data_IF_264442586316
#
_entry.id   IF_264442586316
#
_cell.length_a   1.000
_cell.length_b   1.000
_cell.length_c   1.000
_cell.angle_alpha   90.00
_cell.angle_beta   90.00
_cell.angle_gamma   90.00
#
_symmetry.space_group_name_H-M   'P 1'
#
loop_
_entity.id
_entity.type
_entity.pdbx_description
1 polymer ?
#
# COMPACT_ATOMS: atom_id res chain seq x y z
N UNK A 1 -5.42 18.80 3.26
CA UNK A 1 -4.89 17.43 2.71
C UNK A 1 -3.77 17.73 1.78
N UNK A 2 -2.72 16.84 1.82
CA UNK A 2 -1.48 17.11 0.48
C UNK A 2 -1.73 15.93 -0.09
N UNK A 3 -2.07 15.96 -1.42
CA UNK A 3 -2.58 15.03 -2.35
C UNK A 3 -1.05 14.04 -2.92
N UNK A 4 -1.11 12.79 -2.06
CA UNK A 4 -0.42 11.93 -2.26
C UNK A 4 -0.29 11.25 -3.72
N UNK A 5 0.48 10.42 -4.11
CA UNK A 5 0.61 10.38 -5.78
C UNK A 5 1.45 8.58 -5.29
N UNK A 6 1.23 7.83 -6.24
CA UNK A 6 2.12 6.55 -5.99
C UNK A 6 2.23 5.72 -7.17
N UNK A 7 3.52 5.49 -7.59
CA UNK A 7 3.92 5.16 -8.47
C UNK A 7 3.67 3.99 -9.17
N UNK A 8 3.03 3.63 -9.99
CA UNK A 8 2.44 2.26 -11.02
C UNK A 8 3.66 1.57 -11.19
N UNK A 9 5.17 1.99 -11.47
CA UNK A 9 6.20 0.16 -11.30
C UNK A 9 6.85 0.55 -9.83
N UNK A 10 7.27 1.22 -9.15
CA UNK A 10 7.88 0.97 -7.54
C UNK A 10 6.75 0.92 -6.64
N UNK A 11 5.76 1.60 -7.09
CA UNK A 11 4.48 1.31 -6.09
C UNK A 11 4.78 2.61 -4.71
N UNK A 12 5.83 3.28 -4.51
CA UNK A 12 6.35 4.68 -4.06
C UNK A 12 5.44 5.34 -3.53
N UNK A 13 5.03 6.13 -2.51
CA UNK A 13 4.61 7.29 -2.56
C UNK A 13 5.03 8.60 -2.31
N UNK A 14 4.71 9.42 -2.97
CA UNK A 14 5.42 10.48 -3.41
C UNK A 14 4.14 11.93 -2.99
N UNK A 15 5.15 12.80 -2.73
CA UNK A 15 4.54 14.34 -3.11
C UNK A 15 4.45 14.66 -4.99
N UNK A 16 3.72 14.93 -5.37
CA UNK A 16 4.15 15.96 -6.57
C UNK A 16 5.29 16.71 -6.24
N UNK A 17 6.29 16.88 -7.50
CA UNK A 17 7.23 18.23 -7.38
C UNK A 17 5.82 19.35 -7.48
N UNK A 18 6.29 20.72 -7.53
CA UNK A 18 6.00 21.54 -7.32
C UNK A 18 5.97 22.12 -9.04
N UNK A 19 4.61 22.93 -9.85
CA UNK A 19 4.97 22.89 -11.13
C UNK A 19 5.84 24.02 -11.47
N UNK A 20 7.20 23.64 -12.10
CA UNK A 20 8.14 24.64 -11.36
C UNK A 20 10.00 23.85 -11.35
N UNK A 21 9.54 23.17 -10.51
CA UNK A 21 10.45 22.32 -10.58
C UNK A 21 11.36 21.01 -11.73
N UNK A 22 12.22 21.09 -12.30
CA UNK A 22 12.75 20.26 -13.57
C UNK A 22 13.16 19.29 -12.84
N UNK A 23 12.37 18.30 -13.13
CA UNK A 23 12.59 16.78 -12.41
C UNK A 23 11.42 15.94 -12.02
N UNK A 24 10.93 15.65 -13.31
CA UNK A 24 10.69 14.19 -13.31
C UNK A 24 9.45 13.32 -12.80
N UNK A 25 8.64 14.04 -11.78
CA UNK A 25 7.72 13.43 -10.79
C UNK A 25 6.61 13.75 -11.68
N UNK A 26 5.29 12.96 -12.32
CA UNK A 26 4.51 12.76 -12.88
C UNK A 26 3.09 12.26 -11.95
N UNK A 27 2.21 12.42 -12.63
CA UNK A 27 0.94 11.99 -11.88
C UNK A 27 0.80 10.03 -11.33
N UNK A 28 1.55 9.51 -12.68
CA UNK A 28 2.06 8.20 -12.64
C UNK A 28 3.40 7.30 -12.09
N UNK A 29 4.60 8.65 -11.60
CA UNK A 29 5.76 7.76 -11.53
C UNK A 29 6.23 9.08 -10.65
N UNK A 30 7.45 8.29 -9.88
CA UNK A 30 7.87 9.41 -8.87
C UNK A 30 9.53 9.94 -9.02
N UNK A 31 9.47 10.41 -10.80
CA UNK A 31 10.58 10.96 -11.15
C UNK A 31 12.11 9.78 -11.26
N UNK A 32 12.16 9.00 -10.37
CA UNK A 32 13.07 7.70 -10.51
C UNK A 32 13.66 7.46 -12.17
N UNK A 33 14.80 7.22 -12.42
CA UNK A 33 15.02 6.98 -13.86
C UNK A 33 14.35 6.10 -14.73
N UNK A 34 14.44 4.75 -14.07
CA UNK A 34 13.89 3.20 -14.37
C UNK A 34 12.46 3.57 -14.04
N UNK A 35 11.57 4.24 -13.86
CA UNK A 35 10.21 4.77 -13.32
C UNK A 35 10.20 5.49 -14.82
N UNK A 36 10.71 6.24 -15.10
CA UNK A 36 10.74 7.31 -16.00
C UNK A 36 10.34 6.80 -17.25
N UNK A 37 11.48 5.36 -17.60
CA UNK A 37 11.43 4.78 -18.91
C UNK A 37 10.09 3.92 -18.52
N UNK A 38 9.70 2.92 -17.77
CA UNK A 38 8.81 1.99 -17.41
C UNK A 38 7.08 2.36 -17.54
N UNK A 39 7.03 3.53 -17.05
CA UNK A 39 5.10 3.95 -16.60
C UNK A 39 5.21 4.11 -17.52
N UNK A 40 5.67 4.78 -19.53
CA UNK A 40 5.22 5.40 -19.67
C UNK A 40 4.70 4.25 -20.97
N UNK A 41 5.27 3.12 -20.99
CA UNK A 41 5.17 1.40 -21.94
C UNK A 41 3.78 0.91 -21.03
N UNK A 42 3.77 1.28 -19.44
CA UNK A 42 3.11 0.75 -18.80
C UNK A 42 1.65 1.46 -19.26
N UNK A 43 1.27 2.25 -19.29
CA UNK A 43 -0.06 3.63 -19.37
C UNK A 43 -0.31 3.17 -20.77
N UNK A 44 0.92 3.06 -21.84
CA UNK A 44 0.07 2.97 -23.29
C UNK A 44 0.00 1.79 -23.71
N UNK A 45 0.42 0.48 -22.67
CA UNK A 45 0.11 -0.99 -22.89
C UNK A 45 -1.61 -0.99 -21.97
N UNK A 46 -1.72 0.04 -21.37
CA UNK A 46 -2.91 0.06 -20.90
C UNK A 46 -3.86 0.84 -21.37
N UNK A 47 -3.85 1.64 -22.22
CA UNK A 47 -4.84 2.47 -23.05
C UNK A 47 -5.35 2.82 -22.01
N UNK A 48 -5.10 3.69 -20.88
CA UNK A 48 -6.08 4.62 -19.88
C UNK A 48 -5.56 5.63 -19.88
N UNK A 49 -6.10 6.64 -19.44
CA UNK A 49 -5.78 7.72 -19.33
C UNK A 49 -4.93 8.00 -17.87
N UNK A 50 -3.42 8.81 -17.75
CA UNK A 50 -2.96 8.38 -16.66
C UNK A 50 -3.46 9.06 -15.06
N UNK A 51 -4.71 9.79 -15.35
CA UNK A 51 -5.83 10.50 -14.09
C UNK A 51 -6.29 9.36 -14.00
N UNK A 52 -7.15 8.37 -14.35
CA UNK A 52 -7.63 6.81 -14.00
C UNK A 52 -6.44 5.92 -13.34
N UNK A 53 -5.38 6.27 -13.98
CA UNK A 53 -4.45 4.84 -13.70
C UNK A 53 -3.71 5.67 -12.55
N UNK A 54 -3.28 7.14 -11.96
CA UNK A 54 -3.00 7.57 -10.94
C UNK A 54 -4.16 7.07 -9.50
N UNK A 55 -5.60 7.28 -9.87
CA UNK A 55 -6.62 7.42 -9.15
C UNK A 55 -6.58 5.76 -8.53
N UNK A 56 -6.64 4.74 -9.27
CA UNK A 56 -6.46 3.43 -9.46
C UNK A 56 -5.40 2.57 -8.33
N UNK A 57 -4.48 3.07 -8.54
CA UNK A 57 -3.23 3.37 -8.01
C UNK A 57 -3.30 3.74 -6.82
N UNK A 58 -3.81 4.76 -5.99
CA UNK A 58 -3.75 5.81 -4.75
C UNK A 58 -5.32 4.72 -4.36
N UNK A 59 -6.05 4.18 -4.79
CA UNK A 59 -7.41 3.78 -4.28
C UNK A 59 -6.74 1.99 -4.06
N UNK A 60 -5.88 1.74 -4.66
CA UNK A 60 -5.29 0.01 -4.67
C UNK A 60 -4.18 0.26 -3.09
N UNK A 61 -3.45 1.79 -3.09
CA UNK A 61 -2.55 1.81 -1.83
C UNK A 61 -3.38 2.26 -0.40
N UNK A 62 -4.15 2.38 -0.72
CA UNK A 62 -5.62 2.87 0.50
C UNK A 62 -5.22 4.33 0.82
N UNK A 63 -4.82 4.98 -0.21
CA UNK A 63 -4.76 6.34 -0.21
C UNK A 63 -5.68 7.22 -0.24
N UNK A 64 -6.49 7.05 -1.28
CA UNK A 64 -8.23 7.08 -1.52
C UNK A 64 -8.85 6.10 -0.59
N UNK A 65 -9.66 6.64 0.34
CA UNK A 65 -10.52 6.06 1.43
C UNK A 65 -9.88 5.36 2.72
N UNK A 66 -10.60 5.65 3.45
CA UNK A 66 -10.57 5.40 4.96
C UNK A 66 -9.19 4.48 4.76
N UNK A 67 -8.31 4.70 6.59
CA UNK A 67 -7.63 3.94 6.98
C UNK A 67 -8.50 2.65 7.09
N UNK A 68 -7.63 1.41 6.25
CA UNK A 68 -8.07 -0.16 6.00
C UNK A 68 -7.46 -0.81 7.57
N UNK A 69 -8.48 -0.37 8.41
CA UNK A 69 -8.34 -1.72 9.54
C UNK A 69 -7.67 -2.69 9.46
N UNK A 70 -6.65 -3.05 10.03
CA UNK A 70 -5.87 -4.56 9.41
C UNK A 70 -7.10 -5.21 10.08
N UNK A 71 -7.93 -6.03 9.25
CA UNK A 71 -8.80 -7.59 9.51
C UNK A 71 -8.19 -8.20 10.64
N UNK A 72 -7.71 -7.77 11.67
CA UNK A 72 -7.24 -8.78 12.86
C UNK A 72 -7.78 -10.49 12.52
N UNK A 73 -6.89 -11.16 12.27
CA UNK A 73 -7.09 -12.39 12.07
C UNK A 73 -7.20 -13.42 13.15
N UNK A 74 -8.78 -13.60 13.26
CA UNK A 74 -9.05 -14.24 14.68
C UNK A 74 -8.10 -14.81 14.74
N UNK A 75 -6.72 -15.40 15.88
CA UNK A 75 -6.35 -16.06 15.86
C UNK A 75 -7.05 -17.23 17.16
N UNK A 76 -7.83 -17.44 16.12
CA UNK A 76 -8.06 -18.95 17.29
C UNK A 76 -6.97 -20.02 17.70
N UNK A 77 -6.44 -19.64 19.05
CA UNK A 77 -6.00 -21.12 19.73
C UNK A 77 -5.06 -20.56 20.94
N UNK A 78 -6.33 -20.56 21.80
CA UNK A 78 -5.64 -20.85 23.29
C UNK A 78 -6.96 -21.60 23.73
N UNK A 79 -6.70 -22.68 23.59
CA UNK A 79 -7.65 -23.64 24.95
C UNK A 79 -6.08 -24.47 24.87
N UNK A 80 -5.12 -24.60 25.72
CA UNK A 80 -4.54 -25.08 26.60
C UNK A 80 -4.64 -24.83 27.88
N UNK A 81 -5.41 -24.66 28.81
CA UNK A 81 -5.91 -25.12 29.74
C UNK A 81 -5.51 -26.14 30.41
N UNK A 82 -4.66 -26.89 30.94
CA UNK A 82 -4.64 -28.13 32.16
C UNK A 82 -5.31 -27.48 33.16
N UNK A 83 -6.23 -27.89 34.06
CA UNK A 83 -6.40 -27.84 35.37
C UNK A 83 -5.73 -29.35 36.03
N UNK A 84 -4.94 -28.24 36.19
CA UNK A 84 -3.88 -29.64 37.47
C UNK A 84 -4.37 -29.52 39.24
N UNK A 85 -4.45 -30.45 39.65
CA UNK A 85 -5.67 -30.30 40.73
C UNK A 85 -6.40 -30.98 41.58
N UNK A 86 -5.37 -32.22 41.94
CA UNK A 86 -6.36 -33.40 42.54
C UNK A 86 -5.25 -34.11 43.36
N UNK A 87 -5.12 -33.71 45.08
CA UNK A 87 -4.56 -35.41 45.90
C UNK A 87 -3.29 -35.35 46.13
N UNK A 88 -2.58 -34.90 46.89
CA UNK A 88 -1.61 -35.38 47.90
C UNK A 88 -2.92 -36.56 48.78
N UNK A 89 -2.13 -37.27 48.81
CA UNK A 89 -2.11 -38.97 49.85
C UNK A 89 -1.12 -39.08 50.64
N UNK A 90 -0.93 -38.65 51.88
CA UNK A 90 0.35 -39.11 52.15
C UNK A 90 -0.15 -40.04 53.57
N UNK A 91 -0.05 -40.88 54.05
CA UNK A 91 -0.02 -41.90 54.37
C UNK A 91 0.69 -41.51 56.10
#
# INVERSE_FOLDING_TARGET
MREIYVCLHCRNQYLPANPGEPGGATLVHCGQAECARVVPVMVQSLGLPEQRLSDAARKAAGVLGEPRVPRRRYEGRARRGSPGGRRTKLL
#
